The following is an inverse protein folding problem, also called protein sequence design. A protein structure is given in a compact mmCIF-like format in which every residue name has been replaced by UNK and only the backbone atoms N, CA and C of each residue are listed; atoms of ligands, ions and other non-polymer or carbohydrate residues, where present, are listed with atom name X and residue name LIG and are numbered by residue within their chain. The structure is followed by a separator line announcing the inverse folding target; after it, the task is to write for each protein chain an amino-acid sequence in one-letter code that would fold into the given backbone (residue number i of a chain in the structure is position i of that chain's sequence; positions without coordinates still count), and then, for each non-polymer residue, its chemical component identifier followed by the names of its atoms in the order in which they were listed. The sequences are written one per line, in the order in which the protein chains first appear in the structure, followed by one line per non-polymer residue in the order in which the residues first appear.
data_IF_011754068991
#
_entry.id   IF_011754068991
#
_cell.length_a   1.000
_cell.length_b   1.000
_cell.length_c   1.000
_cell.angle_alpha   90.00
_cell.angle_beta   90.00
_cell.angle_gamma   90.00
#
_symmetry.space_group_name_H-M   'P 1'
#
loop_
_entity.id
_entity.type
_entity.pdbx_description
1 polymer ?
#
# COMPACT_ATOMS: atom_id res chain seq x y z
N UNK A 1 -30.71 -34.87 -28.67
CA UNK A 1 -30.74 -33.13 -28.59
C UNK A 1 -30.88 -32.71 -27.85
N UNK A 2 -32.05 -33.19 -27.17
CA UNK A 2 -32.70 -32.71 -25.76
C UNK A 2 -31.78 -32.07 -24.80
N UNK A 3 -30.16 -33.18 -24.58
CA UNK A 3 -29.18 -32.40 -23.71
C UNK A 3 -28.33 -31.68 -24.14
N UNK A 4 -28.32 -31.70 -25.70
CA UNK A 4 -27.41 -30.53 -25.71
C UNK A 4 -28.15 -29.10 -25.68
N UNK A 5 -29.53 -28.95 -25.84
CA UNK A 5 -30.06 -27.70 -25.43
C UNK A 5 -30.36 -27.21 -24.22
N UNK A 6 -30.42 -28.52 -23.52
CA UNK A 6 -30.24 -28.45 -21.85
C UNK A 6 -29.24 -27.64 -21.23
N UNK A 7 -27.74 -28.21 -22.01
CA UNK A 7 -26.50 -27.55 -21.78
C UNK A 7 -26.27 -26.19 -22.24
N UNK A 8 -26.48 -25.78 -23.39
CA UNK A 8 -26.84 -24.28 -23.66
C UNK A 8 -27.25 -23.54 -22.75
N UNK A 9 -28.38 -24.10 -22.50
CA UNK A 9 -29.15 -23.25 -21.80
C UNK A 9 -28.93 -22.96 -20.26
N UNK A 10 -28.12 -23.93 -20.01
CA UNK A 10 -27.38 -24.08 -18.29
C UNK A 10 -26.54 -22.95 -18.70
N UNK A 11 -25.75 -23.34 -19.68
CA UNK A 11 -24.23 -22.35 -20.00
C UNK A 11 -24.55 -21.11 -20.45
N UNK A 12 -25.58 -20.07 -20.98
CA UNK A 12 -25.84 -19.13 -21.25
C UNK A 12 -26.74 -18.67 -19.87
N UNK A 13 -27.59 -19.08 -18.57
CA UNK A 13 -27.44 -18.85 -17.58
C UNK A 13 -26.58 -18.18 -16.72
N UNK A 14 -25.47 -19.17 -17.04
CA UNK A 14 -24.18 -18.99 -15.98
C UNK A 14 -23.64 -17.58 -16.39
N UNK A 15 -23.42 -17.33 -17.69
CA UNK A 15 -22.56 -16.33 -18.55
C UNK A 15 -23.15 -15.01 -18.42
N UNK A 16 -25.04 -15.11 -18.18
CA UNK A 16 -25.43 -13.81 -17.78
C UNK A 16 -25.47 -13.53 -16.11
N UNK A 17 -25.43 -14.22 -15.22
CA UNK A 17 -25.03 -14.24 -14.01
C UNK A 17 -23.71 -13.85 -13.69
N UNK A 18 -22.51 -13.66 -14.60
CA UNK A 18 -21.36 -13.83 -14.22
C UNK A 18 -21.11 -11.87 -15.13
N UNK A 19 -21.67 -12.30 -16.14
CA UNK A 19 -22.35 -10.46 -17.31
C UNK A 19 -22.00 -9.33 -15.88
N UNK A 20 -23.46 -10.02 -14.91
CA UNK A 20 -24.34 -8.96 -13.86
C UNK A 20 -23.33 -9.15 -12.94
N UNK A 21 -22.54 -9.67 -12.66
CA UNK A 21 -21.60 -9.47 -11.14
C UNK A 21 -20.69 -8.93 -11.53
N UNK A 22 -19.99 -8.91 -12.65
CA UNK A 22 -18.80 -7.96 -13.18
C UNK A 22 -19.27 -6.67 -13.42
N UNK A 23 -20.56 -6.23 -14.10
CA UNK A 23 -21.33 -4.82 -13.88
C UNK A 23 -21.29 -4.35 -12.21
N UNK A 24 -21.86 -5.23 -11.47
CA UNK A 24 -21.89 -4.85 -10.46
C UNK A 24 -20.66 -4.28 -9.94
N UNK A 25 -19.10 -5.11 -10.00
CA UNK A 25 -18.17 -4.98 -9.59
C UNK A 25 -17.24 -3.75 -10.23
N UNK A 26 -17.65 -3.52 -11.53
CA UNK A 26 -17.68 -2.42 -12.40
C UNK A 26 -17.69 -1.20 -11.45
N UNK A 27 -19.30 -0.93 -10.65
CA UNK A 27 -19.62 -0.45 -10.49
C UNK A 27 -19.15 0.35 -9.33
N UNK A 28 -19.24 -0.52 -8.41
CA UNK A 28 -18.04 -0.81 -6.94
C UNK A 28 -17.16 -0.03 -7.32
N UNK A 29 -16.20 -0.46 -8.37
CA UNK A 29 -14.87 0.01 -8.54
C UNK A 29 -14.53 1.68 -8.77
N UNK A 30 -15.71 1.84 -9.89
CA UNK A 30 -16.02 3.93 -10.47
C UNK A 30 -16.58 4.35 -8.72
N UNK A 31 -17.27 3.87 -8.56
CA UNK A 31 -17.96 4.65 -7.17
C UNK A 31 -16.55 4.68 -5.78
N UNK A 32 -15.95 3.06 -5.76
CA UNK A 32 -14.77 3.96 -4.84
C UNK A 32 -13.88 4.40 -5.08
N UNK A 33 -13.31 4.76 -6.62
CA UNK A 33 -12.42 5.84 -7.31
C UNK A 33 -12.72 6.89 -7.02
N UNK A 34 -14.21 7.39 -7.38
CA UNK A 34 -14.97 8.95 -7.49
C UNK A 34 -14.26 8.91 -5.51
N UNK A 35 -15.00 8.03 -4.81
CA UNK A 35 -14.69 8.19 -2.86
C UNK A 35 -13.30 8.76 -2.88
N UNK A 36 -11.97 7.70 -3.15
CA UNK A 36 -11.09 8.07 -3.06
C UNK A 36 -10.94 9.55 -3.54
N UNK A 37 -11.29 9.83 -4.77
CA UNK A 37 -10.62 11.39 -5.69
C UNK A 37 -11.21 12.46 -4.16
N UNK A 38 -12.57 12.56 -4.16
CA UNK A 38 -13.17 13.57 -3.07
C UNK A 38 -12.18 13.24 -1.74
N UNK A 39 -11.89 12.06 -1.03
CA UNK A 39 -10.96 12.28 -0.07
C UNK A 39 -9.41 12.96 -0.40
N UNK A 40 -8.96 12.69 -1.49
CA UNK A 40 -7.74 13.50 -1.62
C UNK A 40 -7.95 15.15 -1.62
N UNK A 41 -9.19 15.37 -2.47
CA UNK A 41 -9.50 16.74 -2.52
C UNK A 41 -9.47 17.14 -1.28
N UNK A 42 -10.64 16.73 -0.34
CA UNK A 42 -10.39 16.89 1.60
C UNK A 42 -9.06 16.58 2.29
N UNK A 43 -7.77 16.01 1.80
CA UNK A 43 -6.80 16.04 2.29
C UNK A 43 -5.95 17.17 2.48
N UNK A 44 -5.65 17.28 0.43
CA UNK A 44 -5.35 18.61 0.64
C UNK A 44 -5.87 19.82 1.11
N UNK A 45 -7.32 20.06 1.00
CA UNK A 45 -7.71 21.03 1.78
C UNK A 45 -7.10 21.25 3.12
N UNK A 46 -7.27 19.91 4.19
CA UNK A 46 -7.34 20.19 5.12
C UNK A 46 -5.48 19.95 5.37
N UNK A 47 -4.65 20.09 4.39
CA UNK A 47 -3.29 20.48 4.42
C UNK A 47 -2.96 22.00 4.64
N UNK A 48 -3.71 22.51 3.66
CA UNK A 48 -3.40 23.50 3.07
C UNK A 48 -4.18 24.41 4.41
N UNK A 49 -5.11 24.05 5.17
CA UNK A 49 -5.73 25.01 6.31
C UNK A 49 -4.54 24.32 7.32
N UNK A 50 -4.33 23.37 7.65
CA UNK A 50 -2.49 22.73 8.44
C UNK A 50 -1.74 23.94 8.25
N UNK A 51 -1.31 24.61 7.28
CA UNK A 51 -0.36 24.93 6.66
C UNK A 51 -0.98 26.67 7.25
N UNK A 52 -2.09 27.32 7.21
CA UNK A 52 -2.31 28.52 7.48
C UNK A 52 -2.19 28.24 9.38
N UNK A 53 -2.45 26.92 10.00
CA UNK A 53 -2.28 27.38 11.53
C UNK A 53 -0.25 27.08 11.51
N UNK A 54 0.57 27.75 12.64
CA UNK A 54 2.18 27.48 12.36
C UNK A 54 2.25 25.88 13.72
N UNK A 55 1.68 25.11 13.19
CA UNK A 55 1.74 23.74 13.54
C UNK A 55 3.02 23.22 13.79
N UNK A 56 4.13 23.91 14.22
CA UNK A 56 5.63 23.69 14.73
C UNK A 56 6.29 23.32 12.94
N UNK A 57 7.31 23.14 12.99
CA UNK A 57 8.17 22.61 12.03
C UNK A 57 8.07 21.19 11.61
N UNK A 58 7.15 20.98 10.25
CA UNK A 58 6.99 19.54 9.87
C UNK A 58 8.40 18.75 10.05
N UNK A 59 8.58 17.93 10.47
CA UNK A 59 9.68 17.17 10.70
C UNK A 59 10.18 16.12 9.07
N UNK A 60 9.34 15.94 8.82
CA UNK A 60 9.01 15.30 7.41
C UNK A 60 7.63 15.54 6.91
N UNK A 61 7.21 15.01 5.48
CA UNK A 61 5.80 15.02 4.80
C UNK A 61 4.87 13.73 5.27
N UNK A 62 4.77 13.74 6.53
CA UNK A 62 4.05 12.88 7.35
C UNK A 62 3.25 11.89 5.80
N UNK A 63 2.36 12.75 5.39
CA UNK A 63 1.42 12.56 4.53
C UNK A 63 1.61 12.02 3.45
N UNK A 64 2.69 11.81 2.72
CA UNK A 64 3.65 11.10 1.69
C UNK A 64 4.41 10.15 2.15
N UNK A 65 4.69 10.22 3.23
CA UNK A 65 5.23 8.67 3.70
C UNK A 65 4.38 7.62 3.40
N UNK A 66 3.49 8.05 4.32
CA UNK A 66 2.57 7.41 4.72
C UNK A 66 1.71 6.37 3.53
N UNK A 67 1.15 7.63 2.64
CA UNK A 67 1.27 7.13 1.06
C UNK A 67 1.67 6.49 0.28
N UNK A 68 2.93 6.91 0.38
CA UNK A 68 4.08 5.78 0.12
C UNK A 68 3.67 4.39 -0.43
N UNK A 69 3.92 4.39 1.64
CA UNK A 69 4.04 2.81 1.87
C UNK A 69 2.33 1.97 1.93
N UNK A 70 1.46 3.21 1.67
CA UNK A 70 0.00 2.58 1.22
C UNK A 70 -0.25 2.24 -0.22
N UNK A 71 0.28 2.60 -1.38
CA UNK A 71 0.63 2.25 -2.53
C UNK A 71 1.67 0.97 -2.72
N UNK A 72 2.42 0.92 -1.62
CA UNK A 72 2.96 0.14 -2.05
C UNK A 72 2.56 -1.64 -1.73
N UNK A 73 1.81 -1.47 -0.57
CA UNK A 73 1.08 -2.90 -0.30
C UNK A 73 -0.03 -3.30 -1.86
N UNK A 74 -0.69 -2.07 -2.02
CA UNK A 74 -1.70 -2.37 -3.15
C UNK A 74 -0.43 -2.91 -4.42
N UNK A 75 0.44 -2.20 -5.07
CA UNK A 75 1.98 -2.28 -6.11
C UNK A 75 2.05 -4.05 -5.78
N UNK A 76 2.44 -4.58 -4.29
CA UNK A 76 2.94 -6.19 -3.92
C UNK A 76 1.81 -6.81 -4.51
N UNK A 77 0.78 -6.63 -3.92
CA UNK A 77 -0.44 -7.23 -4.06
C UNK A 77 -0.92 -7.24 -6.16
N UNK A 78 -1.11 -6.08 -6.58
CA UNK A 78 -0.65 -6.48 -8.45
C UNK A 78 0.18 -7.08 -8.73
N UNK A 79 1.06 -7.19 -8.06
CA UNK A 79 2.82 -7.77 -8.82
C UNK A 79 2.81 -9.58 -8.12
N UNK A 80 2.40 -9.81 -6.81
CA UNK A 80 1.29 -11.05 -6.55
C UNK A 80 0.47 -11.71 -7.95
N UNK A 81 -0.61 -10.82 -8.07
CA UNK A 81 -1.44 -11.23 -8.82
C UNK A 81 -1.08 -11.56 -10.74
N UNK A 82 0.06 -11.32 -10.84
CA UNK A 82 0.18 -10.74 -11.91
C UNK A 82 -0.11 -9.46 -13.00
N UNK A 83 -0.62 -9.06 -12.63
CA UNK A 83 -1.21 -7.65 -12.50
C UNK A 83 0.13 -6.49 -12.88
N UNK A 84 0.71 -6.44 -12.42
CA UNK A 84 1.85 -5.35 -12.31
C UNK A 84 3.58 -6.15 -12.45
N UNK A 85 3.91 -5.77 -13.33
CA UNK A 85 5.38 -5.95 -13.54
C UNK A 85 6.37 -4.79 -12.60
N UNK A 86 7.49 -6.01 -11.56
CA UNK A 86 7.95 -5.15 -10.73
C UNK A 86 9.46 -6.14 -10.54
N UNK A 87 10.60 -5.42 -10.34
CA UNK A 87 11.73 -6.38 -10.60
C UNK A 87 12.17 -5.95 -9.09
N UNK A 88 13.00 -6.55 -8.31
CA UNK A 88 13.96 -6.28 -7.22
C UNK A 88 14.68 -5.13 -7.43
N UNK A 89 14.90 -4.50 -8.00
CA UNK A 89 15.91 -3.41 -8.20
C UNK A 89 14.57 -1.86 -8.70
N UNK A 90 13.59 -2.75 -8.65
CA UNK A 90 12.61 -1.19 -8.29
C UNK A 90 12.31 -1.08 -7.19
N UNK A 91 12.57 -1.87 -6.20
CA UNK A 91 12.22 -1.83 -4.80
C UNK A 91 13.19 -0.61 -4.34
N UNK A 92 13.33 0.63 -3.49
CA UNK A 92 13.81 1.83 -3.24
C UNK A 92 14.62 0.74 -1.87
N UNK A 93 15.49 1.24 -1.86
CA UNK A 93 16.28 1.38 -0.60
C UNK A 93 15.74 2.20 1.19
N UNK A 94 15.13 1.25 2.11
CA UNK A 94 15.19 2.10 2.98
C UNK A 94 15.54 3.14 3.55
N UNK A 95 17.11 3.28 3.23
CA UNK A 95 17.65 4.46 3.31
C UNK A 95 17.54 5.80 2.56
N UNK A 96 16.57 5.09 1.48
CA UNK A 96 16.97 6.44 0.21
C UNK A 96 15.56 6.85 -0.10
N UNK A 97 14.44 5.82 0.25
CA UNK A 97 13.31 7.24 0.45
C UNK A 97 12.98 8.34 1.23
N UNK A 98 12.06 9.35 1.14
CA UNK A 98 12.41 10.39 1.85
C UNK A 98 12.32 10.09 3.50
N UNK A 99 10.93 9.05 4.37
CA UNK A 99 11.60 8.48 5.22
C UNK A 99 13.11 8.03 6.26
N UNK A 100 13.30 7.43 4.55
CA UNK A 100 14.83 6.97 5.29
C UNK A 100 15.90 8.14 5.27
N UNK A 101 15.69 9.30 4.25
CA UNK A 101 16.44 10.45 4.83
C UNK A 101 16.52 11.02 5.31
N UNK A 102 15.27 11.75 6.22
CA UNK A 102 14.84 12.07 7.19
C UNK A 102 15.21 11.43 8.72
N UNK A 103 15.43 9.90 8.61
CA UNK A 103 16.01 8.76 9.73
C UNK A 103 17.31 8.88 9.74
N UNK A 104 17.90 8.72 8.60
CA UNK A 104 19.57 8.88 8.56
C UNK A 104 20.37 10.31 8.84
N UNK A 105 19.31 11.18 8.54
CA UNK A 105 19.70 12.70 8.67
C UNK A 105 19.09 13.79 9.86
N UNK A 106 18.57 14.70 9.53
CA UNK A 106 17.83 15.25 10.86
C UNK A 106 17.17 14.55 11.96
N UNK A 107 16.82 13.05 12.10
CA UNK A 107 15.94 13.02 12.38
C UNK A 107 16.66 12.15 13.40
N UNK A 108 17.87 11.82 13.58
CA UNK A 108 18.98 11.08 14.31
C UNK A 108 19.04 12.18 16.03
N UNK A 109 18.14 13.39 15.56
CA UNK A 109 18.22 14.19 17.29
C UNK A 109 17.21 13.24 18.11
N UNK A 110 16.59 12.46 17.46
CA UNK A 110 15.73 11.79 18.39
C UNK A 110 16.22 10.55 18.55
N UNK A 111 17.38 10.24 18.15
CA UNK A 111 18.16 8.41 18.02
C UNK A 111 18.49 8.20 20.04
N UNK A 112 17.91 9.19 20.69
CA UNK A 112 17.91 8.63 21.87
C UNK A 112 16.03 8.01 22.35
N UNK A 113 15.22 8.49 21.60
CA UNK A 113 13.81 7.96 21.97
C UNK A 113 14.00 6.18 21.90
N UNK A 114 13.25 5.40 22.49
CA UNK A 114 13.26 4.14 21.83
C UNK A 114 12.08 3.92 20.82
N UNK A 115 10.93 4.64 20.47
CA UNK A 115 10.13 5.03 19.53
C UNK A 115 10.93 4.99 17.81
N UNK A 116 12.09 5.94 17.95
CA UNK A 116 12.81 6.41 16.89
C UNK A 116 13.23 4.65 16.24
N UNK A 117 14.38 3.88 17.25
CA UNK A 117 14.77 3.01 17.33
C UNK A 117 13.72 2.01 16.42
N UNK A 118 12.71 1.70 17.51
CA UNK A 118 11.78 0.97 16.52
C UNK A 118 11.12 1.21 15.18
N UNK A 119 10.97 2.34 15.01
CA UNK A 119 10.17 2.96 13.53
C UNK A 119 11.74 2.76 12.36
N UNK A 120 13.23 2.56 12.45
CA UNK A 120 13.82 1.95 12.04
C UNK A 120 13.94 0.95 11.49
N UNK A 121 13.39 0.13 12.56
CA UNK A 121 13.58 -1.06 12.40
C UNK A 121 11.86 -1.55 11.86
N UNK A 122 10.87 -1.15 12.09
CA UNK A 122 9.55 -1.28 10.96
C UNK A 122 10.08 -1.06 9.70
N UNK A 123 10.43 -0.30 9.79
CA UNK A 123 10.79 0.81 8.28
C UNK A 123 11.59 -0.45 7.19
N UNK A 124 12.96 -0.88 7.75
CA UNK A 124 13.80 -1.75 7.38
C UNK A 124 13.18 -2.57 6.82
N UNK A 125 12.42 -3.05 8.01
CA UNK A 125 11.76 -4.56 7.49
C UNK A 125 10.37 -4.42 6.21
N UNK A 126 9.59 -3.45 5.95
CA UNK A 126 9.05 -3.06 5.50
C UNK A 126 9.37 -3.33 3.84
N UNK A 127 10.85 -2.46 3.96
CA UNK A 127 11.86 -2.88 2.27
C UNK A 127 12.28 -4.21 2.22
N UNK A 128 12.57 -4.46 2.80
CA UNK A 128 13.01 -6.14 3.09
C UNK A 128 12.04 -6.82 2.61
N UNK A 129 10.84 -6.89 3.27
CA UNK A 129 9.53 -7.73 2.41
C UNK A 129 9.06 -7.66 1.77
N UNK A 130 9.31 -6.04 0.92
CA UNK A 130 9.05 -5.65 -0.28
C UNK A 130 9.80 -5.97 -1.33
N UNK A 131 11.51 -5.96 -1.13
CA UNK A 131 12.04 -6.55 -1.72
C UNK A 131 11.82 -8.47 -2.39
N UNK A 132 11.63 -9.17 -1.28
CA UNK A 132 11.66 -10.55 -1.32
C UNK A 132 10.03 -10.77 -2.00
N UNK A 133 8.89 -10.12 -1.73
CA UNK A 133 7.65 -10.16 -2.41
C UNK A 133 7.78 -10.25 -4.01
N UNK A 134 8.56 -9.16 -4.54
CA UNK A 134 8.80 -9.11 -5.70
C UNK A 134 10.17 -10.18 -6.14
N UNK A 135 11.13 -10.41 -5.55
CA UNK A 135 11.62 -11.49 -5.75
C UNK A 135 11.27 -12.78 -5.53
N UNK A 136 10.21 -13.23 -5.01
CA UNK A 136 9.52 -14.77 -5.24
C UNK A 136 8.37 -14.56 -6.38
N UNK A 137 8.00 -13.51 -6.33
CA UNK A 137 7.05 -12.86 -8.02
C UNK A 137 7.79 -13.07 -9.07
N UNK A 138 8.92 -12.34 -9.17
CA UNK A 138 10.10 -12.70 -10.51
C UNK A 138 10.50 -14.12 -10.73
N UNK A 139 10.39 -14.77 -9.82
CA UNK A 139 11.01 -16.62 -9.57
C UNK A 139 9.77 -17.58 -9.81
N UNK A 140 8.53 -17.16 -10.49
CA UNK A 140 7.19 -17.46 -10.96
C UNK A 140 6.53 -18.43 -9.01
N UNK A 141 7.36 -17.85 -8.03
CA UNK A 141 6.64 -18.43 -6.32
C UNK A 141 5.64 -17.56 -5.75
N UNK A 142 4.95 -17.22 -6.71
CA UNK A 142 3.62 -16.27 -6.20
C UNK A 142 2.98 -16.73 -4.91
N UNK A 143 2.94 -17.98 -4.67
CA UNK A 143 2.35 -18.77 -3.44
C UNK A 143 3.15 -18.59 -2.31
N UNK A 144 4.35 -18.45 -2.07
CA UNK A 144 4.79 -17.88 -1.09
C UNK A 144 5.04 -16.62 -0.79
N UNK A 145 4.75 -15.56 -1.48
CA UNK A 145 4.86 -14.51 -1.57
C UNK A 145 3.39 -13.72 -0.76
N UNK A 146 2.44 -14.79 -0.50
CA UNK A 146 1.25 -14.03 -0.13
C UNK A 146 1.26 -14.29 1.26
N UNK A 147 1.68 -14.95 2.09
CA UNK A 147 2.15 -14.49 3.53
C UNK A 147 2.79 -13.75 3.79
N UNK A 148 3.80 -13.30 3.02
CA UNK A 148 4.61 -11.88 3.09
C UNK A 148 4.06 -10.83 3.28
N UNK A 149 2.83 -10.71 2.38
CA UNK A 149 1.91 -9.28 2.21
C UNK A 149 1.12 -9.27 3.58
N UNK A 150 0.95 -10.01 4.00
CA UNK A 150 0.67 -9.94 5.24
C UNK A 150 1.25 -9.76 6.48
N UNK A 151 2.42 -10.24 6.57
CA UNK A 151 3.75 -9.71 7.33
C UNK A 151 3.91 -7.96 6.72
N UNK A 152 4.01 -7.60 5.64
CA UNK A 152 3.97 -6.45 5.01
C UNK A 152 2.89 -5.27 5.84
N UNK A 153 1.64 -6.10 5.31
CA UNK A 153 0.65 -5.11 6.01
C UNK A 153 1.06 -4.58 7.76
N UNK A 154 1.32 -5.74 8.56
CA UNK A 154 1.07 -5.81 10.17
C UNK A 154 2.66 -4.81 10.36
N UNK A 155 3.81 -5.17 9.39
CA UNK A 155 5.11 -4.11 9.85
C UNK A 155 4.44 -2.74 9.39
N UNK A 156 3.48 -2.25 8.75
CA UNK A 156 3.33 -0.76 7.99
C UNK A 156 2.34 -0.62 9.16
N UNK A 157 1.61 -1.13 9.48
CA UNK A 157 0.69 -0.52 11.28
C UNK A 157 1.55 -0.54 12.06
N UNK A 158 3.07 -0.99 12.70
CA UNK A 158 3.48 -0.80 13.72
C UNK A 158 4.35 0.40 13.34
N UNK A 159 4.91 0.61 11.83
CA UNK A 159 5.68 1.95 11.29
C UNK A 159 5.09 2.98 11.59
N UNK A 160 3.68 3.25 11.09
CA UNK A 160 2.59 3.66 11.22
C UNK A 160 2.07 4.51 12.71
N UNK A 161 2.44 3.70 13.50
CA UNK A 161 2.27 4.08 14.92
C UNK A 161 3.31 4.86 15.70
N UNK A 162 4.52 4.15 15.13
CA UNK A 162 5.84 4.75 15.52
C UNK A 162 6.03 6.63 15.12
N UNK A 163 5.70 6.64 13.67
CA UNK A 163 5.97 7.64 13.31
C UNK A 163 4.65 8.61 13.86
N UNK A 164 3.35 8.05 14.44
CA UNK A 164 2.42 8.95 14.79
C UNK A 164 2.84 9.58 16.61
N UNK A 165 3.66 8.77 16.93
CA UNK A 165 4.28 9.09 18.19
C UNK A 165 5.30 9.99 18.75
N UNK A 166 6.34 9.81 17.13
CA UNK A 166 7.17 10.85 16.84
C UNK A 166 6.73 11.84 16.41
N UNK A 167 5.47 12.50 15.63
CA UNK A 167 5.22 13.24 15.53
C UNK A 167 4.26 13.97 15.96
N UNK A 168 3.80 13.47 17.40
CA UNK A 168 2.87 14.38 17.99
C UNK A 168 3.87 14.99 19.33
N UNK A 169 4.58 14.40 19.60
CA UNK A 169 5.86 15.50 20.47
C UNK A 169 6.53 16.13 20.12
#
# INVERSE_FOLDING_TARGET
MAESTTMIKTITTAVDKELKSVAEVSFYAVEAEINAEGMNELSESLEALSHQFHIGDKKFHIGEVKLAHLAWSTNLEAVIRGVKDMKPEDVTLHTECELGKWYFGEGKTYSSLDVYQEMGIWHEKIHNIAKEVVTLCANGEKEKALPLLEDFKEARVKLFATIDSIYVD
#
